data_IF_235034707665
#
_entry.id   IF_235034707665
#
_cell.length_a   1.000
_cell.length_b   1.000
_cell.length_c   1.000
_cell.angle_alpha   90.00
_cell.angle_beta   90.00
_cell.angle_gamma   90.00
#
_symmetry.space_group_name_H-M   'P 1'
#
loop_
_entity.id
_entity.type
_entity.pdbx_description
1 polymer ?
#
# COMPACT_ATOMS: atom_id res chain seq x y z
N UNK A 1 -8.20 27.19 6.57
CA UNK A 1 -9.08 26.76 5.93
C UNK A 1 -9.22 25.64 5.84
N UNK A 2 -10.56 24.91 5.65
CA UNK A 2 -10.31 23.00 5.96
C UNK A 2 -9.25 22.96 4.56
N UNK A 3 -8.85 21.67 5.00
CA UNK A 3 -7.97 20.90 3.90
C UNK A 3 -9.26 20.64 2.62
N UNK A 4 -8.39 20.45 1.46
CA UNK A 4 -9.42 20.43 0.20
C UNK A 4 -9.70 18.99 0.19
N UNK A 5 -11.00 18.53 0.21
CA UNK A 5 -11.15 16.92 -0.23
C UNK A 5 -11.14 16.73 -1.67
N UNK A 6 -10.12 15.80 -1.49
CA UNK A 6 -9.95 15.04 -2.90
C UNK A 6 -11.45 14.07 -3.12
N UNK A 7 -11.48 13.64 -4.38
CA UNK A 7 -12.56 12.82 -5.06
C UNK A 7 -11.68 11.53 -4.86
N UNK A 8 -10.82 11.07 -4.97
CA UNK A 8 -9.66 10.07 -4.66
C UNK A 8 -8.19 10.13 -4.61
N UNK A 9 -7.98 9.13 -3.41
CA UNK A 9 -6.81 9.10 -3.02
C UNK A 9 -6.25 8.07 -3.65
N UNK A 10 -5.22 7.02 -3.75
CA UNK A 10 -4.20 6.27 -4.63
C UNK A 10 -3.00 6.00 -3.50
N UNK A 11 -3.59 4.60 -2.97
CA UNK A 11 -1.88 4.22 -2.20
C UNK A 11 -1.72 2.87 -3.08
N UNK A 12 -0.29 2.38 -3.39
CA UNK A 12 -0.38 1.75 -4.04
C UNK A 12 1.49 0.80 -3.20
N UNK A 13 1.84 -0.59 -3.15
CA UNK A 13 2.81 -0.90 -3.20
C UNK A 13 3.51 -0.98 -1.58
N UNK A 14 2.58 -1.25 -0.42
CA UNK A 14 2.60 -0.70 1.02
C UNK A 14 3.71 -2.07 1.69
N UNK A 15 3.47 -2.95 1.55
CA UNK A 15 4.01 -4.61 1.46
C UNK A 15 4.42 -4.06 2.82
N UNK A 16 3.15 -4.61 3.60
CA UNK A 16 3.45 -5.07 5.03
C UNK A 16 3.25 -6.20 5.50
N UNK A 17 4.12 -6.49 6.44
CA UNK A 17 4.98 -7.52 6.93
C UNK A 17 6.49 -7.42 6.39
N UNK A 18 6.58 -6.24 5.64
CA UNK A 18 8.09 -6.06 4.95
C UNK A 18 8.99 -5.27 6.37
N UNK A 19 10.73 -5.20 6.43
CA UNK A 19 10.88 -4.58 7.40
C UNK A 19 11.10 -3.39 6.94
N UNK A 20 11.21 -3.04 5.39
CA UNK A 20 10.82 -1.59 4.50
C UNK A 20 9.57 -1.12 4.59
N UNK A 21 8.55 -1.54 4.60
CA UNK A 21 7.43 -1.06 5.04
C UNK A 21 7.20 0.20 5.28
N UNK A 22 6.68 1.23 5.24
CA UNK A 22 6.24 2.21 5.63
C UNK A 22 4.68 2.72 6.20
N UNK A 23 4.09 1.94 6.39
CA UNK A 23 2.60 1.78 6.69
C UNK A 23 2.49 2.97 7.97
N UNK A 24 3.24 3.43 9.13
CA UNK A 24 3.03 4.23 9.80
C UNK A 24 3.25 6.12 8.69
N UNK A 25 3.72 5.66 7.93
CA UNK A 25 3.48 6.78 7.41
C UNK A 25 2.65 7.55 6.71
N UNK A 26 2.38 6.42 5.76
CA UNK A 26 1.19 5.80 5.14
C UNK A 26 -0.05 6.46 5.51
N UNK A 27 -0.16 5.96 6.95
CA UNK A 27 -1.60 5.86 8.28
C UNK A 27 -1.43 7.71 7.93
N UNK A 28 -0.66 7.99 8.39
CA UNK A 28 -0.41 9.72 8.51
C UNK A 28 -1.23 10.24 7.19
N UNK A 29 -0.73 9.98 6.10
CA UNK A 29 -1.45 10.72 4.70
C UNK A 29 -2.50 10.66 4.86
N UNK A 30 -3.21 9.14 5.19
CA UNK A 30 -4.60 9.56 4.87
C UNK A 30 -5.47 9.71 6.41
N UNK A 31 -4.73 10.16 7.17
CA UNK A 31 -4.96 10.84 8.58
C UNK A 31 -5.00 12.68 8.20
N UNK A 32 -4.20 13.08 7.65
CA UNK A 32 -3.99 14.55 7.32
C UNK A 32 -4.86 15.10 5.87
N UNK A 33 -5.04 13.83 5.16
CA UNK A 33 -6.19 13.98 3.98
C UNK A 33 -7.64 13.60 3.88
N UNK A 34 -8.65 14.26 3.24
CA UNK A 34 -9.71 14.47 3.47
C UNK A 34 -10.09 13.68 1.24
N UNK A 35 -10.67 12.55 1.60
CA UNK A 35 -11.09 12.06 0.38
C UNK A 35 -12.40 11.38 0.37
N UNK A 36 -12.87 11.08 -0.24
CA UNK A 36 -14.57 10.88 -0.88
C UNK A 36 -14.49 8.74 -1.12
N UNK A 37 -12.95 8.73 -1.75
CA UNK A 37 -12.60 7.19 -2.32
C UNK A 37 -11.21 7.36 -2.12
N UNK A 38 -10.99 5.76 -1.31
CA UNK A 38 -9.44 5.52 -1.28
C UNK A 38 -9.43 4.22 -2.40
N UNK A 39 -8.51 4.21 -3.10
CA UNK A 39 -7.96 2.98 -3.81
C UNK A 39 -6.46 2.27 -3.05
N UNK A 40 -6.88 1.37 -2.96
CA UNK A 40 -5.51 0.43 -2.06
C UNK A 40 -4.99 -0.81 -3.52
N UNK A 41 -4.19 -0.01 -3.86
CA UNK A 41 -3.64 -0.05 -5.66
C UNK A 41 -2.86 -1.23 -5.92
N UNK A 42 -2.66 -2.72 -4.93
CA UNK A 42 -2.24 -3.75 -5.01
C UNK A 42 -1.14 -4.01 -4.15
N UNK A 43 -0.11 -5.02 -3.78
CA UNK A 43 0.38 -5.39 -3.49
C UNK A 43 0.81 -4.37 -1.76
N UNK A 44 -0.31 -4.45 -1.53
CA UNK A 44 -0.39 -3.79 0.12
C UNK A 44 0.04 -4.85 1.30
N UNK A 45 -0.05 -6.23 0.85
CA UNK A 45 0.70 -7.43 1.90
C UNK A 45 2.47 -7.98 0.94
N UNK A 46 3.42 -8.02 1.70
CA UNK A 46 4.49 -8.25 1.19
C UNK A 46 4.45 -9.75 0.74
N UNK A 47 3.77 -10.53 1.75
CA UNK A 47 3.32 -12.28 1.72
C UNK A 47 2.28 -12.43 2.76
N UNK A 48 1.32 -13.06 2.63
CA UNK A 48 0.01 -14.22 3.75
C UNK A 48 0.93 -14.60 4.49
N UNK A 49 2.61 -13.86 5.24
CA UNK A 49 2.38 -14.60 6.52
C UNK A 49 2.09 -13.66 7.46
N UNK A 50 0.83 -13.11 8.20
CA UNK A 50 -0.04 -12.25 8.90
C UNK A 50 1.21 -12.54 10.25
N UNK A 51 1.89 -13.38 10.82
CA UNK A 51 2.62 -13.32 12.03
C UNK A 51 4.17 -11.84 11.50
N UNK A 52 4.29 -11.60 10.46
CA UNK A 52 5.17 -10.49 10.55
C UNK A 52 4.79 -9.14 10.33
N UNK A 53 3.20 -8.78 10.50
CA UNK A 53 2.93 -7.50 10.87
C UNK A 53 3.20 -7.48 12.31
N UNK A 54 3.62 -6.07 12.38
CA UNK A 54 4.11 -5.02 13.23
C UNK A 54 2.78 -4.33 13.74
N UNK A 55 2.69 -3.93 15.34
CA UNK A 55 1.78 -3.21 15.59
C UNK A 55 1.21 -1.67 14.87
N UNK A 56 2.00 -1.27 14.11
CA UNK A 56 2.08 -0.18 13.00
C UNK A 56 1.14 -0.57 11.86
N UNK A 57 1.56 -1.33 11.26
CA UNK A 57 1.02 -2.35 10.21
C UNK A 57 -0.64 -2.78 10.90
N UNK A 58 -0.98 -3.52 11.77
CA UNK A 58 -2.25 -3.51 12.47
C UNK A 58 -3.07 -2.56 12.58
N UNK A 59 -2.41 -1.01 12.99
CA UNK A 59 -3.08 0.36 13.21
C UNK A 59 -3.58 0.76 11.63
N UNK A 60 -2.53 0.39 10.77
CA UNK A 60 -3.10 0.71 9.44
C UNK A 60 -3.99 -0.20 8.76
N UNK A 61 -4.36 -1.68 8.98
CA UNK A 61 -5.16 -2.13 8.74
C UNK A 61 -6.64 -1.90 9.74
N UNK A 62 -6.23 -1.50 10.73
CA UNK A 62 -7.52 -1.16 11.63
C UNK A 62 -7.81 0.21 11.15
N UNK A 63 -7.24 1.21 10.94
CA UNK A 63 -7.77 2.32 9.99
C UNK A 63 -8.49 2.17 8.80
N UNK A 64 -8.37 1.50 7.97
CA UNK A 64 -8.76 0.92 6.51
C UNK A 64 -10.03 0.61 7.25
N UNK A 65 -10.32 -0.23 7.91
CA UNK A 65 -11.26 -1.17 8.56
C UNK A 65 -12.30 0.00 9.12
N UNK A 66 -11.97 1.07 10.00
CA UNK A 66 -12.80 2.19 10.12
C UNK A 66 -13.00 2.94 8.89
N UNK A 67 -12.39 3.45 7.79
CA UNK A 67 -13.05 3.62 6.88
C UNK A 67 -13.74 2.81 6.28
N UNK A 68 -14.05 1.51 6.21
CA UNK A 68 -14.87 1.14 5.10
C UNK A 68 -16.47 1.06 5.72
N UNK A 69 -16.74 1.49 6.60
CA UNK A 69 -17.61 1.52 7.64
C UNK A 69 -18.96 2.68 6.38
N UNK A 70 -20.05 1.99 6.16
CA UNK A 70 -20.90 3.01 5.86
C UNK A 70 -20.99 4.95 6.01
N UNK A 71 -20.95 4.44 7.26
CA UNK A 71 -21.25 5.87 8.21
C UNK A 71 -20.04 7.00 7.73
N UNK A 72 -19.28 6.43 7.60
CA UNK A 72 -18.01 7.32 7.53
C UNK A 72 -18.09 8.36 6.34
N UNK A 73 -18.73 7.84 5.31
CA UNK A 73 -18.93 8.59 4.02
C UNK A 73 -17.80 7.95 2.66
N UNK A 74 -17.05 7.27 2.86
CA UNK A 74 -15.76 6.80 2.37
C UNK A 74 -15.75 5.54 1.77
N UNK A 75 -15.97 5.61 0.37
CA UNK A 75 -15.70 4.54 -0.64
C UNK A 75 -14.08 4.05 -0.20
N UNK A 76 -14.01 2.85 -0.10
CA UNK A 76 -12.44 2.16 0.13
C UNK A 76 -12.79 0.83 -0.86
N UNK A 77 -11.79 0.80 -2.11
CA UNK A 77 -11.30 0.03 -3.09
C UNK A 77 -10.68 -0.37 -3.00
N UNK A 78 -9.99 -1.90 -3.02
CA UNK A 78 -8.50 -2.83 -2.91
C UNK A 78 -8.64 -3.37 -4.21
N UNK A 79 -7.36 -3.14 -5.12
CA UNK A 79 -7.47 -3.81 -6.06
C UNK A 79 -5.97 -4.77 -5.99
N UNK A 80 -5.87 -5.54 -5.97
CA UNK A 80 -5.51 -7.55 -5.83
C UNK A 80 -3.66 -6.79 -6.40
N UNK A 81 -2.98 -6.98 -6.23
CA UNK A 81 -2.06 -7.43 -6.22
C UNK A 81 -0.85 -8.50 -6.97
N UNK A 82 0.50 -8.94 -7.23
CA UNK A 82 0.60 -9.99 -7.22
C UNK A 82 1.10 -11.01 -5.78
N UNK A 83 1.40 -10.00 -4.88
CA UNK A 83 1.59 -10.36 -3.45
C UNK A 83 0.69 -10.82 -2.69
N UNK A 84 -0.82 -10.03 -2.99
CA UNK A 84 -1.75 -10.17 -2.29
C UNK A 84 -3.01 -10.91 -3.04
N UNK A 85 -2.27 -11.99 -4.00
CA UNK A 85 -3.02 -12.66 -4.98
C UNK A 85 -3.82 -13.96 -4.36
N UNK A 86 -5.13 -14.20 -4.14
CA UNK A 86 -5.81 -15.11 -3.46
C UNK A 86 -6.64 -14.77 -2.15
N UNK A 87 -6.01 -13.61 -1.76
CA UNK A 87 -6.95 -12.83 -0.60
C UNK A 87 -7.86 -12.15 -0.32
N UNK A 88 -8.64 -12.24 -1.47
CA UNK A 88 -9.90 -11.70 -2.14
C UNK A 88 -11.16 -11.98 -1.24
N UNK A 89 -11.18 -13.03 -0.45
CA UNK A 89 -12.49 -13.32 -0.30
C UNK A 89 -12.16 -13.18 1.49
N UNK A 90 -10.90 -13.12 2.05
CA UNK A 90 -10.29 -13.28 3.53
C UNK A 90 -10.12 -11.59 3.55
N UNK A 91 -9.94 -10.74 2.77
CA UNK A 91 -9.69 -9.60 2.97
C UNK A 91 -11.34 -8.79 2.93
N UNK A 92 -12.52 -9.09 2.09
CA UNK A 92 -13.48 -9.04 2.34
C UNK A 92 -13.93 -9.52 3.69
N UNK A 93 -13.88 -10.29 3.90
CA UNK A 93 -14.16 -10.68 5.26
C UNK A 93 -13.61 -10.26 6.67
N UNK A 94 -12.55 -9.88 6.32
CA UNK A 94 -11.46 -9.09 7.63
C UNK A 94 -12.32 -7.98 7.71
N UNK A 95 -11.44 -6.87 6.60
CA UNK A 95 -11.48 -5.84 6.13
C UNK A 95 -13.01 -5.18 5.81
N UNK A 96 -13.80 -5.75 5.27
CA UNK A 96 -15.08 -5.26 4.82
C UNK A 96 -14.75 -4.84 3.69
N UNK A 97 -14.02 -4.68 2.82
CA UNK A 97 -13.89 -4.23 1.88
C UNK A 97 -13.83 -5.32 0.30
N UNK A 98 -14.47 -4.74 -0.54
CA UNK A 98 -14.43 -5.50 -1.89
C UNK A 98 -12.85 -5.42 -2.91
N UNK A 99 -12.51 -6.59 -3.10
CA UNK A 99 -11.34 -6.59 -3.86
C UNK A 99 -11.87 -6.96 -5.70
N UNK A 100 -10.69 -6.15 -6.07
CA UNK A 100 -11.23 -6.35 -7.43
C UNK A 100 -9.67 -6.43 -8.30
N UNK A 101 -9.98 -7.23 -9.35
CA UNK A 101 -8.38 -7.20 -10.46
C UNK A 101 -8.57 -6.08 -11.02
N UNK A 102 -9.34 -5.30 -11.65
CA UNK A 102 -9.38 -4.16 -12.10
C UNK A 102 -10.78 -3.37 -11.63
N UNK A 103 -10.73 -1.96 -11.43
CA UNK A 103 -11.47 -1.02 -10.79
C UNK A 103 -11.65 0.08 -12.07
N UNK A 104 -13.18 0.03 -12.03
CA UNK A 104 -13.60 1.27 -13.34
C UNK A 104 -14.21 1.68 -12.43
N UNK A 105 -14.16 3.92 -12.62
CA UNK A 105 -15.00 4.49 -12.36
C UNK A 105 -14.41 5.80 -13.15
N UNK A 106 -15.76 6.84 -13.19
CA UNK A 106 -15.48 8.02 -13.90
C UNK A 106 -15.78 9.41 -12.72
N UNK A 107 -15.25 10.24 -12.86
CA UNK A 107 -15.33 11.61 -12.45
C UNK A 107 -14.87 12.23 -13.66
N UNK A 108 -15.94 13.30 -13.55
CA UNK A 108 -15.54 14.91 -14.27
C UNK A 108 -16.05 14.32 -15.70
N UNK A 109 -16.93 13.09 -16.15
CA UNK A 109 -16.67 13.22 -17.45
C UNK A 109 -15.47 12.28 -18.14
N UNK A 110 -14.57 12.00 -16.98
CA UNK A 110 -13.20 11.06 -17.51
C UNK A 110 -13.06 9.75 -17.07
N UNK A 111 -13.16 8.95 -17.90
CA UNK A 111 -13.23 7.22 -17.51
C UNK A 111 -11.67 7.05 -16.77
N UNK A 112 -11.33 6.06 -15.95
CA UNK A 112 -10.38 5.77 -14.93
C UNK A 112 -10.68 4.45 -14.33
N UNK A 113 -9.00 4.24 -14.82
CA UNK A 113 -9.18 2.58 -14.64
C UNK A 113 -7.48 2.13 -13.44
N UNK A 114 -7.85 1.64 -12.29
CA UNK A 114 -7.03 0.85 -11.46
C UNK A 114 -7.07 -0.31 -11.54
N UNK A 115 -5.50 -0.90 -12.03
CA UNK A 115 -5.50 -2.32 -12.30
C UNK A 115 -3.31 -1.93 -11.72
N UNK A 116 -3.25 -3.10 -10.88
CA UNK A 116 -1.69 -3.05 -10.08
C UNK A 116 -0.83 -2.97 -11.27
N UNK A 117 -0.79 -3.43 -12.46
CA UNK A 117 0.26 -3.78 -13.04
C UNK A 117 1.33 -4.68 -13.46
N UNK A 118 1.33 -6.01 -12.72
CA UNK A 118 1.55 -7.13 -12.60
C UNK A 118 1.70 -7.83 -13.67
N UNK A 119 0.64 -7.71 -14.59
CA UNK A 119 0.09 -8.21 -15.92
C UNK A 119 0.74 -7.88 -16.67
N UNK A 120 1.04 -6.35 -17.22
CA UNK A 120 1.99 -6.24 -18.10
C UNK A 120 3.36 -6.25 -18.08
N UNK A 121 3.93 -7.48 -16.99
CA UNK A 121 5.50 -7.88 -16.98
C UNK A 121 5.35 -9.19 -17.51
N UNK A 122 5.82 -9.07 -18.78
CA UNK A 122 6.11 -10.17 -19.69
C UNK A 122 7.42 -10.95 -18.99
N UNK A 123 8.04 -10.53 -18.44
CA UNK A 123 9.42 -11.38 -18.27
C UNK A 123 8.67 -12.25 -16.75
N UNK A 124 8.31 -11.64 -15.80
CA UNK A 124 7.66 -12.44 -14.96
C UNK A 124 6.46 -13.78 -15.46
N UNK A 125 5.50 -13.22 -16.57
CA UNK A 125 4.45 -14.56 -17.13
C UNK A 125 5.40 -15.43 -17.45
N UNK A 126 6.22 -15.09 -18.70
CA UNK A 126 6.79 -16.16 -19.64
C UNK A 126 7.96 -16.68 -18.62
N UNK A 127 8.33 -16.72 -17.55
CA UNK A 127 9.71 -17.56 -17.02
C UNK A 127 9.39 -17.36 -15.26
N UNK A 128 7.98 -18.47 -15.04
CA UNK A 128 7.25 -18.96 -13.63
C UNK A 128 8.62 -19.67 -13.16
N UNK A 129 9.37 -20.57 -13.67
CA UNK A 129 10.72 -21.13 -13.41
C UNK A 129 12.11 -20.93 -13.18
N UNK A 130 12.14 -19.50 -13.63
CA UNK A 130 12.96 -18.42 -13.13
C UNK A 130 12.79 -18.01 -12.20
N UNK A 131 11.43 -17.18 -11.81
CA UNK A 131 11.30 -16.69 -10.46
C UNK A 131 11.40 -17.52 -9.09
N UNK A 132 10.61 -19.02 -9.77
CA UNK A 132 10.71 -20.19 -8.53
C UNK A 132 11.80 -20.47 -8.04
N UNK A 133 13.56 -20.69 -8.66
CA UNK A 133 14.49 -20.51 -8.51
C UNK A 133 15.24 -19.37 -7.86
N UNK A 134 14.76 -17.95 -8.42
CA UNK A 134 15.18 -17.13 -8.13
C UNK A 134 14.69 -16.93 -6.36
N UNK A 135 13.72 -16.94 -6.31
CA UNK A 135 13.10 -17.15 -5.03
C UNK A 135 13.37 -17.88 -3.80
N UNK A 136 13.86 -18.93 -4.00
CA UNK A 136 14.17 -20.13 -3.59
C UNK A 136 16.06 -19.52 -2.90
N UNK A 137 16.51 -19.19 -4.04
CA UNK A 137 17.89 -18.63 -3.84
C UNK A 137 17.95 -17.27 -2.75
N UNK A 138 16.74 -16.49 -3.34
CA UNK A 138 17.10 -15.54 -2.28
C UNK A 138 16.04 -15.60 -0.81
N UNK A 139 15.58 -16.90 -0.86
CA UNK A 139 15.11 -16.80 0.63
C UNK A 139 16.49 -17.99 1.35
N UNK A 140 17.41 -18.94 0.42
CA UNK A 140 18.29 -19.40 1.48
C UNK A 140 19.10 -18.00 1.62
N UNK A 141 19.79 -16.81 0.55
CA UNK A 141 20.19 -16.09 1.14
C UNK A 141 19.87 -15.28 2.29
N UNK A 142 18.81 -14.69 2.45
CA UNK A 142 18.18 -13.90 3.37
C UNK A 142 18.22 -14.68 5.27
N UNK A 143 18.48 -16.23 4.82
CA UNK A 143 18.73 -16.99 6.00
C UNK A 143 20.12 -17.04 6.73
N UNK A 144 21.45 -16.27 5.37
CA UNK A 144 22.27 -16.30 5.64
C UNK A 144 22.79 -14.82 6.63
N UNK A 145 21.62 -13.72 6.37
CA UNK A 145 21.89 -12.33 6.72
C UNK A 145 22.24 -12.15 8.18
N UNK A 146 23.37 -11.32 8.75
CA UNK A 146 23.61 -11.21 9.65
C UNK A 146 23.10 -10.06 10.52
N UNK A 147 22.74 -9.42 11.99
CA UNK A 147 22.34 -8.48 12.59
C UNK A 147 22.53 -7.11 11.23
N UNK A 148 21.50 -6.38 11.29
CA UNK A 148 20.96 -5.39 10.56
C UNK A 148 20.61 -5.66 9.08
N UNK A 149 21.04 -6.78 8.09
CA UNK A 149 19.85 -7.43 7.69
C UNK A 149 20.48 -6.51 6.34
N UNK A 150 22.17 -6.24 6.14
CA UNK A 150 22.28 -5.54 4.82
C UNK A 150 21.88 -6.06 3.60
N UNK A 151 22.45 -7.39 3.73
CA UNK A 151 22.35 -8.08 2.39
C UNK A 151 20.65 -8.13 1.74
N UNK A 152 19.53 -8.33 2.73
CA UNK A 152 18.57 -8.47 2.19
C UNK A 152 17.86 -6.85 2.28
N UNK A 153 18.30 -5.89 2.63
CA UNK A 153 18.02 -4.36 1.53
C UNK A 153 19.04 -4.10 0.79
N UNK A 154 19.91 -5.10 0.22
CA UNK A 154 20.60 -4.77 -0.98
C UNK A 154 20.25 -6.04 -1.71
N UNK A 155 19.52 -7.21 -1.71
CA UNK A 155 18.80 -7.93 -2.49
C UNK A 155 17.00 -7.23 -2.83
N UNK A 156 16.97 -6.63 -1.64
CA UNK A 156 15.34 -5.86 -1.97
C UNK A 156 15.92 -4.44 -2.84
N UNK A 157 17.09 -3.93 -3.03
CA UNK A 157 16.89 -2.87 -3.96
C UNK A 157 17.50 -3.39 -5.30
N UNK A 158 18.29 -4.29 -5.40
CA UNK A 158 18.56 -4.70 -6.39
C UNK A 158 17.23 -5.62 -7.17
N UNK A 159 16.29 -6.56 -6.99
CA UNK A 159 15.22 -7.40 -7.00
C UNK A 159 14.29 -6.11 -7.44
N UNK A 160 13.91 -5.02 -6.89
CA UNK A 160 13.02 -3.91 -7.06
C UNK A 160 13.51 -3.52 -8.59
N UNK A 161 14.76 -2.53 -8.96
CA UNK A 161 15.20 -2.31 -10.26
C UNK A 161 15.53 -3.21 -11.23
N UNK A 162 15.61 -4.54 -11.31
CA UNK A 162 16.04 -5.34 -12.46
C UNK A 162 14.84 -6.27 -12.85
N UNK A 163 13.61 -6.64 -11.92
CA UNK A 163 12.45 -7.22 -12.37
C UNK A 163 11.58 -6.68 -12.74
N UNK A 164 11.47 -4.80 -12.31
CA UNK A 164 10.34 -4.19 -12.77
C UNK A 164 10.50 -3.59 -14.09
N UNK A 165 10.48 -4.22 -14.96
CA UNK A 165 10.56 -3.06 -16.59
C UNK A 165 9.63 -2.24 -16.30
N UNK A 166 9.36 -1.13 -16.15
CA UNK A 166 9.00 0.04 -15.85
C UNK A 166 8.30 0.48 -17.67
N UNK A 167 9.31 0.57 -18.24
CA UNK A 167 8.79 0.93 -19.72
C UNK A 167 7.59 -0.08 -20.41
N UNK A 168 7.53 -1.30 -20.13
CA UNK A 168 6.69 -2.40 -20.31
C UNK A 168 5.51 -2.19 -19.62
N UNK A 169 5.86 -2.18 -18.32
CA UNK A 169 4.41 -2.23 -18.02
C UNK A 169 3.61 -0.69 -18.16
N UNK A 170 4.17 0.17 -18.53
CA UNK A 170 3.99 1.56 -19.07
C UNK A 170 3.29 0.98 -20.53
N UNK A 171 3.97 0.74 -21.44
CA UNK A 171 3.56 0.57 -22.92
C UNK A 171 2.03 -0.71 -22.71
N UNK A 172 2.20 -1.70 -21.91
CA UNK A 172 1.18 -2.67 -21.81
C UNK A 172 -0.35 -2.04 -21.06
N UNK A 173 -0.23 -1.12 -20.03
CA UNK A 173 -1.03 -0.62 -19.31
C UNK A 173 -1.86 0.73 -20.38
N UNK A 174 -0.99 1.66 -21.23
CA UNK A 174 -1.60 2.01 -22.21
C UNK A 174 -2.15 1.37 -23.49
N UNK A 175 -1.79 0.19 -23.61
CA UNK A 175 -2.04 -0.60 -24.79
C UNK A 175 -3.83 -1.03 -24.18
N UNK A 176 -3.76 -1.41 -22.33
CA UNK A 176 -4.90 -1.59 -22.17
C UNK A 176 -5.69 -0.41 -21.54
N UNK A 177 -5.55 0.43 -21.33
CA UNK A 177 -6.22 1.71 -21.41
C UNK A 177 -6.98 2.30 -22.91
N UNK A 178 -6.58 1.58 -24.01
CA UNK A 178 -7.23 1.91 -25.40
C UNK A 178 -8.07 1.50 -25.44
N UNK A 179 -7.80 -0.07 -25.50
CA UNK A 179 -8.66 -1.23 -25.33
C UNK A 179 -10.10 -1.05 -24.85
N UNK A 180 -9.83 -0.25 -23.61
CA UNK A 180 -10.96 -0.35 -22.51
C UNK A 180 -11.26 1.28 -22.49
N UNK A 181 -11.54 1.97 -23.86
CA UNK A 181 -11.56 3.21 -23.95
C UNK A 181 -12.03 4.13 -22.68
N UNK A 182 -10.21 3.96 -21.47
CA UNK A 182 -10.42 4.98 -20.01
C UNK A 182 -9.73 6.60 -20.88
N UNK A 183 -9.58 7.19 -19.89
CA UNK A 183 -8.78 8.53 -20.44
C UNK A 183 -7.35 8.12 -19.84
N UNK A 184 -7.83 7.72 -18.51
CA UNK A 184 -6.71 7.65 -17.06
C UNK A 184 -6.77 5.89 -16.70
N UNK A 185 -5.40 5.54 -16.74
CA UNK A 185 -5.20 4.58 -16.16
C UNK A 185 -4.26 4.83 -14.93
N UNK A 186 -4.29 3.99 -13.66
CA UNK A 186 -3.21 3.86 -12.71
C UNK A 186 -2.79 2.67 -12.29
N UNK A 187 -1.68 2.19 -12.16
CA UNK A 187 -0.90 1.63 -12.06
C UNK A 187 0.16 1.50 -10.91
N UNK A 188 0.60 1.18 -10.43
CA UNK A 188 1.80 0.27 -9.07
C UNK A 188 2.83 -0.54 -9.85
N UNK A 189 2.89 -1.57 -8.81
CA UNK A 189 4.24 -2.23 -9.03
C UNK A 189 5.37 -2.08 -9.40
N UNK A 190 5.54 -1.19 -10.02
CA UNK A 190 6.82 -0.94 -10.59
C UNK A 190 8.02 -0.08 -9.24
N UNK A 191 6.93 0.41 -8.34
CA UNK A 191 7.44 1.31 -7.18
C UNK A 191 8.35 2.79 -7.73
N UNK A 192 8.20 3.40 -9.12
CA UNK A 192 8.30 4.36 -9.82
C UNK A 192 7.51 4.92 -9.65
N UNK A 193 7.44 6.39 -9.07
CA UNK A 193 6.28 7.25 -9.40
C UNK A 193 6.36 8.12 -10.67
N UNK A 194 5.45 7.72 -11.72
CA UNK A 194 5.39 8.33 -12.94
C UNK A 194 4.51 8.60 -13.73
N UNK A 195 4.33 9.80 -14.49
CA UNK A 195 3.35 9.82 -15.34
C UNK A 195 3.94 10.42 -17.09
N UNK A 196 2.82 9.67 -17.88
CA UNK A 196 3.17 9.29 -19.65
C UNK A 196 1.93 9.75 -19.85
N UNK A 197 1.61 10.35 -21.09
CA UNK A 197 0.74 10.82 -21.70
C UNK A 197 1.17 10.15 -23.29
N UNK A 198 0.59 9.77 -23.82
CA UNK A 198 0.03 9.27 -25.28
C UNK A 198 -1.30 9.48 -26.31
N UNK A 199 -1.13 9.71 -27.13
CA UNK A 199 -2.42 9.83 -27.99
C UNK A 199 -3.78 9.93 -27.12
N UNK A 200 -3.40 10.97 -26.14
CA UNK A 200 -4.76 11.26 -25.59
C UNK A 200 -5.22 10.19 -24.15
N UNK A 201 -4.49 9.20 -23.66
CA UNK A 201 -4.46 8.42 -22.54
C UNK A 201 -3.05 9.02 -21.94
N UNK A 202 -3.68 9.03 -20.31
CA UNK A 202 -2.39 9.68 -19.13
C UNK A 202 -2.36 7.91 -18.37
N UNK A 203 -1.25 7.51 -18.05
CA UNK A 203 -0.05 6.34 -17.42
C UNK A 203 0.27 7.23 -16.35
N UNK A 204 -0.50 6.80 -15.17
CA UNK A 204 0.15 7.06 -14.18
C UNK A 204 0.48 5.85 -13.10
N UNK A 205 1.62 6.42 -12.76
CA UNK A 205 2.03 4.67 -11.62
C UNK A 205 2.27 5.31 -10.04
N UNK A 206 1.52 4.87 -9.38
CA UNK A 206 1.77 5.28 -7.60
C UNK A 206 2.86 5.95 -7.27
N UNK A 207 3.96 4.62 -7.85
CA UNK A 207 5.01 4.08 -6.79
C UNK A 207 4.94 3.41 -5.71
N UNK A 208 5.55 3.37 -4.53
CA UNK A 208 4.95 2.63 -3.21
C UNK A 208 5.84 3.30 -1.69
N UNK A 209 5.75 2.93 -1.01
CA UNK A 209 5.85 3.11 0.38
C UNK A 209 6.80 1.97 0.95
N UNK A 210 7.47 1.49 0.30
CA UNK A 210 8.74 0.91 0.99
C UNK A 210 10.60 1.92 1.00
N UNK A 211 11.35 2.09 1.96
CA UNK A 211 12.48 2.67 1.55
C UNK A 211 12.45 4.50 2.23
N UNK A 212 13.20 5.21 1.51
CA UNK A 212 12.92 6.39 1.89
C UNK A 212 12.25 7.55 1.39
N UNK A 213 11.01 7.20 0.12
CA UNK A 213 10.54 7.42 0.16
C UNK A 213 9.24 7.26 -0.20
N UNK A 214 8.03 7.95 0.18
CA UNK A 214 6.38 7.55 0.43
C UNK A 214 5.99 8.40 -1.17
N UNK A 215 5.13 7.87 -2.08
CA UNK A 215 4.15 8.42 -3.16
C UNK A 215 2.85 7.43 -2.99
N UNK A 216 2.05 8.75 -3.19
CA UNK A 216 0.40 8.60 -3.27
C UNK A 216 0.42 10.03 -4.48
N UNK A 217 -1.28 9.21 -4.95
CA UNK A 217 -2.06 10.32 -5.97
C UNK A 217 -2.84 10.33 -5.12
N UNK A 218 -3.52 11.59 -5.70
CA UNK A 218 -5.07 12.36 -5.58
C UNK A 218 -5.39 12.74 -6.95
N UNK A 219 -7.13 12.73 -6.93
CA UNK A 219 -7.76 13.16 -8.10
C UNK A 219 -8.38 14.26 -7.30
N UNK A 220 -8.58 15.36 -7.68
CA UNK A 220 -9.71 16.61 -7.63
C UNK A 220 -10.16 17.00 -9.03
N UNK A 221 -10.64 18.77 -8.36
CA UNK A 221 -11.26 19.23 -9.53
C UNK A 221 -10.06 19.57 -10.70
N UNK A 222 -8.99 20.02 -9.94
CA UNK A 222 -8.23 20.70 -10.85
C UNK A 222 -7.23 19.39 -11.62
N UNK A 223 -7.60 18.07 -11.37
CA UNK A 223 -6.57 17.37 -12.16
C UNK A 223 -5.90 16.00 -11.16
N UNK A 224 -5.19 15.29 -11.85
CA UNK A 224 -4.35 14.38 -10.95
C UNK A 224 -3.09 14.64 -10.23
N UNK A 225 -2.46 14.62 -9.50
CA UNK A 225 -1.29 15.15 -8.99
C UNK A 225 -0.32 13.95 -8.07
N UNK A 226 0.54 13.91 -8.43
CA UNK A 226 1.44 12.60 -8.03
C UNK A 226 2.46 13.37 -6.71
N UNK A 227 2.36 12.65 -5.20
CA UNK A 227 2.66 13.31 -4.27
C UNK A 227 3.82 12.43 -3.98
N UNK A 228 4.85 12.93 -3.43
CA UNK A 228 6.27 12.52 -3.14
C UNK A 228 6.23 13.00 -1.48
N UNK A 229 6.38 12.04 -0.48
CA UNK A 229 6.66 12.31 1.18
C UNK A 229 8.21 11.89 1.41
N UNK A 230 8.76 12.72 1.62
CA UNK A 230 10.27 12.37 2.38
C UNK A 230 9.89 11.79 3.62
N UNK A 231 9.91 10.56 3.37
CA UNK A 231 10.10 9.41 5.31
C UNK A 231 10.80 9.76 5.66
N UNK A 232 11.09 10.04 7.32
CA UNK A 232 11.48 10.77 8.28
C UNK A 232 12.28 9.10 8.08
N UNK A 233 13.48 9.25 8.54
CA UNK A 233 14.38 8.07 8.67
C UNK A 233 14.27 7.82 10.36
N UNK A 234 13.73 6.61 10.13
CA UNK A 234 13.16 6.04 11.62
C UNK A 234 14.67 5.70 12.50
N UNK A 235 14.43 6.55 13.36
CA UNK A 235 15.72 6.68 14.50
C UNK A 235 15.61 5.06 14.84
N UNK A 236 16.12 4.39 14.90
CA UNK A 236 15.94 3.21 15.06
C UNK A 236 16.60 3.35 16.86
N UNK A 237 15.72 3.82 17.82
CA UNK A 237 15.64 3.67 18.65
C UNK A 237 16.74 2.61 19.57
N UNK A 238 18.05 2.54 19.66
CA UNK A 238 18.81 1.28 20.40
C UNK A 238 18.10 1.40 21.80
N UNK A 239 17.71 0.51 22.48
CA UNK A 239 17.17 0.43 23.55
C UNK A 239 18.41 -0.52 23.81
N UNK A 240 19.73 0.33 24.68
CA UNK A 240 20.53 -0.22 25.31
C UNK A 240 19.56 -0.40 27.21
N UNK A 241 18.73 -1.46 27.05
CA UNK A 241 18.40 -1.57 28.56
C UNK A 241 19.49 -2.07 29.10
N UNK A 242 20.11 -1.40 30.23
CA UNK A 242 20.72 -1.66 31.28
C UNK A 242 19.82 -2.50 32.49
N UNK A 243 20.00 -3.20 33.18
CA UNK A 243 19.34 -3.92 33.98
C UNK A 243 18.87 -3.56 35.00
N UNK A 244 18.25 -2.78 35.18
CA UNK A 244 17.26 -2.71 36.79
C UNK A 244 16.12 -3.45 36.78
N UNK A 245 16.74 -4.51 38.07
CA UNK A 245 15.71 -5.29 38.97
C UNK A 245 14.25 -5.05 39.21
N UNK A 246 13.13 -6.32 39.26
CA UNK A 246 11.72 -5.87 39.31
C UNK A 246 11.59 -5.04 41.02
N UNK A 247 10.36 -5.05 40.23
CA UNK A 247 9.57 -4.31 41.67
C UNK A 247 8.52 -4.54 40.96
N UNK A 248 7.05 -5.36 41.51
CA UNK A 248 5.89 -5.60 41.14
C UNK A 248 4.89 -4.35 41.56
N UNK A 249 4.32 -3.49 40.49
CA UNK A 249 3.28 -2.37 40.77
C UNK A 249 2.74 -1.71 39.76
N UNK A 250 1.02 -2.35 39.90
CA UNK A 250 -0.31 -1.72 39.08
C UNK A 250 -0.11 -1.73 37.52
N UNK A 251 -1.14 -2.76 37.52
CA UNK A 251 -1.52 -3.37 35.84
C UNK A 251 -2.90 -1.99 36.09
N UNK A 252 -2.94 -0.81 34.82
CA UNK A 252 -4.51 -0.34 35.27
C UNK A 252 -4.47 1.20 34.48
N UNK A 253 -4.54 0.98 33.13
CA UNK A 253 -4.72 2.59 32.66
C UNK A 253 -5.11 2.46 30.91
N UNK A 254 -4.84 1.02 30.68
CA UNK A 254 -5.27 1.05 29.07
C UNK A 254 -6.29 0.44 29.06
N UNK A 255 -7.46 -0.08 29.83
CA UNK A 255 -8.24 -0.71 30.09
C UNK A 255 -9.53 0.50 29.99
N UNK A 256 -9.22 1.33 30.55
CA UNK A 256 -9.92 2.25 31.52
C UNK A 256 -10.89 3.32 29.95
N UNK A 257 -9.19 3.83 29.71
CA UNK A 257 -9.33 4.32 27.92
C UNK A 257 -10.84 3.51 27.36
N UNK A 258 -10.19 2.44 26.96
CA UNK A 258 -11.66 1.30 25.92
C UNK A 258 -12.78 1.63 26.92
N UNK A 259 -12.90 1.61 27.98
CA UNK A 259 -14.00 1.25 28.54
C UNK A 259 -14.86 2.36 28.73
N UNK A 260 -14.19 3.81 28.22
CA UNK A 260 -15.00 5.13 28.34
C UNK A 260 -15.38 5.20 26.73
N UNK A 261 -14.35 5.05 26.43
CA UNK A 261 -15.37 4.98 24.51
C UNK A 261 -15.85 4.74 24.22
N UNK A 262 -16.35 3.07 24.88
CA UNK A 262 -17.76 2.27 24.70
C UNK A 262 -18.73 2.80 25.52
N UNK A 263 -18.61 3.26 26.79
CA UNK A 263 -19.82 4.18 27.44
C UNK A 263 -20.33 5.60 26.37
N UNK A 264 -19.49 6.11 25.88
CA UNK A 264 -20.26 7.35 25.12
C UNK A 264 -20.82 6.75 24.07
N UNK A 265 -20.60 5.61 23.54
CA UNK A 265 -21.26 5.22 22.34
C UNK A 265 -22.61 4.66 22.87
N UNK A 266 -22.68 4.29 24.01
CA UNK A 266 -24.24 3.72 24.45
C UNK A 266 -25.70 4.48 24.73
N UNK A 267 -24.86 5.62 25.08
CA UNK A 267 -25.25 7.11 25.45
C UNK A 267 -26.34 7.72 24.42
N UNK A 268 -25.71 7.77 23.07
CA UNK A 268 -26.25 8.52 22.04
C UNK A 268 -27.01 7.66 20.98
N UNK A 269 -27.30 6.07 21.33
CA UNK A 269 -28.08 5.90 20.37
C UNK A 269 -29.25 5.78 20.84
#
# INVERSE_FOLDING_TARGET
MDPPVYDTLILSDLHLGSETSRAGDALRVLKENRFRRLILLGDIFADLNFRRLTKEHWKFLGYIRKLSNPKRGVEVIWVEGNHDHGLTEVMSHLVGVRVYQEYFWEYQGLKHLAIHGHQFDRLLANNLRLNYFGTLLLLQLQKLDVKGKPLSRLIDRLNTRWLRMSPNVAAGAKLHARLHKVDRIFCGHTHEAIHEASDGHHYYNCGGWVGSIGTYITIDSDGVRIHTQKLLSGTAESGAEQGKEHEPGSVGTEHDELLEEMEYEKVHQ
#
